data_IF_132164577217
#
_entry.id   IF_132164577217
#
_cell.length_a   1.000
_cell.length_b   1.000
_cell.length_c   1.000
_cell.angle_alpha   90.00
_cell.angle_beta   90.00
_cell.angle_gamma   90.00
#
_symmetry.space_group_name_H-M   'P 1'
#
loop_
_entity.id
_entity.type
_entity.pdbx_description
1 polymer ?
#
# COMPACT_ATOMS: atom_id res chain seq x y z
N UNK A 1 18.28 18.95 14.71
CA UNK A 1 18.74 17.27 14.67
C UNK A 1 20.25 17.72 13.81
N UNK A 2 20.85 16.74 13.14
CA UNK A 2 22.36 17.09 13.01
C UNK A 2 22.04 18.07 11.42
N UNK A 3 22.87 18.59 11.44
CA UNK A 3 22.94 19.37 9.62
C UNK A 3 23.27 17.95 8.89
N UNK A 4 22.26 17.61 8.19
CA UNK A 4 22.36 16.68 7.03
C UNK A 4 23.03 17.09 5.99
N UNK A 5 23.77 16.20 5.90
CA UNK A 5 25.01 16.79 4.46
C UNK A 5 23.89 17.14 3.05
N UNK A 6 23.63 18.37 2.24
CA UNK A 6 22.87 18.58 1.38
C UNK A 6 23.02 17.82 -0.14
N UNK A 7 22.11 17.19 -0.37
CA UNK A 7 21.73 16.01 -1.72
C UNK A 7 22.53 16.60 -3.35
N UNK A 8 23.58 15.98 -3.98
CA UNK A 8 24.01 16.77 -4.49
C UNK A 8 22.99 16.80 -5.76
N UNK A 9 22.79 17.66 -6.62
CA UNK A 9 21.78 18.20 -7.50
C UNK A 9 22.33 16.77 -8.71
N UNK A 10 23.28 16.51 -9.61
CA UNK A 10 23.72 15.63 -10.26
C UNK A 10 23.13 14.17 -10.16
N UNK A 11 24.04 13.64 -8.57
CA UNK A 11 23.18 12.43 -7.93
C UNK A 11 21.74 12.45 -8.07
N UNK A 12 20.96 13.38 -7.64
CA UNK A 12 19.25 13.46 -7.66
C UNK A 12 18.98 13.57 -9.07
N UNK A 13 19.72 13.84 -10.09
CA UNK A 13 18.91 13.79 -11.32
C UNK A 13 19.24 12.63 -11.97
N UNK A 14 20.02 12.07 -11.62
CA UNK A 14 20.49 10.59 -12.64
C UNK A 14 19.28 9.06 -11.34
N UNK A 15 18.69 9.37 -10.49
CA UNK A 15 18.11 8.52 -9.59
C UNK A 15 16.56 8.85 -9.25
N UNK A 16 16.17 7.73 -8.94
CA UNK A 16 14.88 8.30 -8.00
C UNK A 16 14.77 8.01 -6.64
N UNK A 17 14.34 9.33 -6.09
CA UNK A 17 14.71 9.81 -4.80
C UNK A 17 13.02 10.09 -4.22
N UNK A 18 13.04 9.59 -2.66
CA UNK A 18 12.06 9.58 -1.72
C UNK A 18 12.44 10.85 -1.26
N UNK A 19 11.44 11.53 -0.58
CA UNK A 19 11.63 12.63 0.17
C UNK A 19 10.27 12.98 0.68
N UNK A 20 11.26 13.28 2.35
CA UNK A 20 10.21 13.23 3.62
C UNK A 20 10.55 14.82 4.22
N UNK A 21 9.65 14.50 5.17
CA UNK A 21 9.22 15.64 6.31
C UNK A 21 10.97 15.76 7.23
N UNK A 22 11.14 16.83 7.40
CA UNK A 22 12.69 16.80 8.46
C UNK A 22 12.02 15.96 10.11
N UNK A 23 10.70 15.89 10.26
CA UNK A 23 10.73 15.62 11.25
C UNK A 23 10.39 13.92 11.35
N UNK A 24 10.46 13.39 10.16
CA UNK A 24 10.76 11.79 9.95
C UNK A 24 11.81 10.82 10.10
N UNK A 25 11.90 10.09 11.30
CA UNK A 25 13.27 9.41 11.68
C UNK A 25 13.31 8.61 10.64
N UNK A 26 14.81 7.91 10.67
CA UNK A 26 15.19 6.90 9.49
C UNK A 26 14.88 5.90 9.80
N UNK A 27 14.96 5.65 11.41
CA UNK A 27 14.00 4.18 12.23
C UNK A 27 13.16 4.16 11.46
N UNK A 28 11.95 5.09 11.20
CA UNK A 28 10.28 5.02 10.99
C UNK A 28 10.53 3.96 9.15
N UNK A 29 11.77 4.80 8.40
CA UNK A 29 11.84 4.21 7.15
C UNK A 29 12.28 3.01 7.04
N UNK A 30 13.28 2.48 8.10
CA UNK A 30 13.87 1.20 8.31
C UNK A 30 12.79 0.01 8.64
N UNK A 31 12.10 0.56 9.65
CA UNK A 31 10.48 -0.30 9.99
C UNK A 31 9.79 -0.74 9.08
N UNK A 32 9.62 0.23 8.10
CA UNK A 32 8.36 -0.17 6.64
C UNK A 32 9.49 -1.01 5.72
N UNK A 33 11.00 -0.73 5.83
CA UNK A 33 11.10 -1.84 4.91
C UNK A 33 11.32 -3.35 5.68
N UNK A 34 12.16 -3.29 6.55
CA UNK A 34 11.90 -4.61 7.08
C UNK A 34 10.55 -5.78 7.05
N UNK A 35 9.20 -4.62 7.13
CA UNK A 35 8.47 -5.26 7.38
C UNK A 35 8.13 -6.10 5.54
N UNK A 36 8.50 -5.50 4.62
CA UNK A 36 8.39 -5.63 3.12
C UNK A 36 8.98 -6.57 2.31
N UNK A 37 10.24 -6.65 3.04
CA UNK A 37 11.51 -7.57 2.61
C UNK A 37 12.46 -7.91 4.18
N UNK A 38 12.82 -9.60 3.83
CA UNK A 38 13.91 -10.03 4.42
C UNK A 38 15.34 -9.54 4.72
N UNK A 39 15.49 -9.39 3.51
CA UNK A 39 16.70 -8.70 3.19
C UNK A 39 16.72 -7.12 3.65
N UNK A 40 16.06 -6.67 4.22
CA UNK A 40 15.99 -5.32 4.31
C UNK A 40 16.70 -5.26 5.98
N UNK A 41 17.23 -3.61 5.88
CA UNK A 41 18.32 -3.29 7.40
C UNK A 41 19.28 -2.07 6.50
N UNK A 42 19.71 -1.80 7.76
CA UNK A 42 20.94 -0.76 7.51
C UNK A 42 22.06 -1.63 7.03
N UNK A 43 22.64 -1.52 6.10
CA UNK A 43 24.17 -2.23 5.88
C UNK A 43 25.30 -1.80 6.01
N UNK A 44 25.47 -0.48 6.14
CA UNK A 44 25.92 0.83 6.50
C UNK A 44 25.33 1.95 6.97
N UNK A 45 26.36 2.55 7.47
CA UNK A 45 25.75 4.78 7.87
C UNK A 45 25.36 4.89 6.67
N UNK A 46 24.07 5.37 6.85
CA UNK A 46 23.31 5.84 5.55
C UNK A 46 22.78 5.26 4.57
N UNK A 47 23.23 3.94 4.83
CA UNK A 47 22.50 3.00 3.36
C UNK A 47 21.83 1.94 3.70
N UNK A 48 20.73 1.82 3.57
CA UNK A 48 19.24 1.22 3.97
C UNK A 48 18.79 0.07 2.50
N UNK A 49 19.17 -1.02 2.99
CA UNK A 49 18.88 -2.18 1.77
C UNK A 49 17.80 -2.27 2.01
N UNK A 50 16.86 -2.54 0.64
CA UNK A 50 15.60 -2.33 0.71
C UNK A 50 15.25 -4.14 0.01
N UNK A 51 16.32 -4.24 -0.91
CA UNK A 51 16.26 -5.89 -1.55
C UNK A 51 17.89 -6.05 -2.36
N UNK A 52 17.81 -7.53 -2.33
CA UNK A 52 19.47 -7.37 -2.84
C UNK A 52 20.23 -6.99 -3.61
N UNK A 53 20.58 -6.15 -3.49
CA UNK A 53 21.51 -5.04 -4.30
C UNK A 53 20.86 -3.81 -4.41
N UNK A 54 19.78 -3.32 -4.18
CA UNK A 54 18.96 -2.94 -3.92
C UNK A 54 18.97 -1.59 -3.11
N UNK A 55 19.51 -0.53 -2.72
CA UNK A 55 19.70 0.47 -1.71
C UNK A 55 19.36 2.02 -1.53
N UNK A 56 18.75 2.38 -0.69
CA UNK A 56 18.44 3.95 -0.31
C UNK A 56 19.61 4.77 0.61
N UNK A 57 20.50 5.44 -0.12
CA UNK A 57 21.29 6.16 0.74
C UNK A 57 20.70 7.40 0.89
N UNK A 58 20.94 7.75 2.46
CA UNK A 58 20.49 8.92 3.76
C UNK A 58 20.38 8.42 4.53
N UNK A 59 19.98 10.01 5.70
CA UNK A 59 19.01 10.96 5.18
C UNK A 59 20.06 12.19 4.30
N UNK A 60 19.81 12.46 3.32
CA UNK A 60 20.26 13.86 2.55
C UNK A 60 19.35 15.04 2.76
N UNK A 61 20.19 15.71 3.17
CA UNK A 61 19.58 17.58 3.28
C UNK A 61 19.25 17.75 1.89
N UNK A 62 17.53 18.57 1.98
CA UNK A 62 17.37 19.09 0.81
C UNK A 62 17.35 20.55 1.19
N UNK A 63 17.92 21.34 0.44
CA UNK A 63 18.49 22.75 0.65
C UNK A 63 17.36 23.71 -0.20
N UNK A 64 16.75 24.84 -0.41
CA UNK A 64 16.26 25.77 -1.23
C UNK A 64 16.39 25.60 -2.40
N UNK A 65 17.79 25.64 -3.39
CA UNK A 65 18.07 25.65 -4.32
C UNK A 65 17.80 24.14 -5.08
N UNK A 66 17.58 23.02 -4.22
CA UNK A 66 17.16 21.57 -4.86
C UNK A 66 15.54 21.89 -4.92
N UNK A 67 15.28 22.20 -4.22
CA UNK A 67 13.71 22.12 -3.96
C UNK A 67 13.01 22.92 -4.68
N UNK A 68 13.61 24.08 -5.23
CA UNK A 68 13.17 24.99 -6.35
C UNK A 68 13.47 23.86 -7.55
N UNK A 69 14.79 23.80 -7.83
CA UNK A 69 15.57 22.91 -8.82
C UNK A 69 14.81 21.19 -9.40
N UNK A 70 13.83 20.99 -8.51
CA UNK A 70 13.19 19.75 -8.58
C UNK A 70 11.70 20.23 -8.74
N UNK A 71 10.64 21.34 -8.41
CA UNK A 71 9.42 21.20 -8.10
C UNK A 71 9.36 20.56 -6.88
N UNK A 72 10.17 20.40 -5.82
CA UNK A 72 9.63 19.28 -4.61
C UNK A 72 9.13 20.34 -3.73
N UNK A 73 7.68 19.61 -2.89
CA UNK A 73 6.98 19.91 -1.83
C UNK A 73 7.89 21.20 -0.95
N UNK A 74 7.04 22.35 -0.47
CA UNK A 74 7.47 23.25 0.22
C UNK A 74 8.23 22.86 1.29
N UNK A 75 7.20 21.47 2.11
CA UNK A 75 8.35 19.99 3.06
C UNK A 75 9.57 19.73 3.15
N UNK A 76 9.63 19.40 1.90
CA UNK A 76 10.80 18.39 1.26
C UNK A 76 12.27 18.77 2.25
N UNK A 77 12.39 18.04 3.17
CA UNK A 77 13.74 18.41 4.01
C UNK A 77 14.94 17.13 3.92
N UNK A 78 14.33 16.10 3.92
CA UNK A 78 15.04 15.03 3.75
C UNK A 78 14.92 14.32 2.33
N UNK A 79 15.63 13.40 1.61
CA UNK A 79 15.90 13.22 0.56
C UNK A 79 16.49 11.59 0.93
N UNK A 80 16.16 10.39 0.45
CA UNK A 80 16.94 9.04 -0.11
C UNK A 80 16.96 8.93 -1.39
N UNK A 81 18.17 8.55 -1.93
CA UNK A 81 18.78 8.35 -3.19
C UNK A 81 17.98 7.15 -3.18
N UNK A 82 18.16 6.37 -4.69
CA UNK A 82 17.62 4.80 -4.71
C UNK A 82 18.83 4.55 -5.80
N UNK A 83 19.52 3.50 -5.18
CA UNK A 83 20.23 2.67 -6.12
C UNK A 83 19.62 1.71 -6.14
N UNK A 84 19.30 1.57 -7.51
CA UNK A 84 18.44 0.28 -8.38
C UNK A 84 19.17 -0.08 -9.50
N UNK A 85 19.34 -1.22 -9.87
CA UNK A 85 20.09 -1.55 -11.62
C UNK A 85 18.42 -0.67 -12.14
N UNK A 86 18.66 -0.33 -13.24
CA UNK A 86 17.74 0.62 -13.90
C UNK A 86 17.11 -1.04 -15.10
N UNK A 87 16.15 -1.05 -15.14
CA UNK A 87 15.18 -1.60 -15.94
C UNK A 87 14.14 -1.81 -16.64
N UNK A 88 13.97 -1.17 -17.97
CA UNK A 88 13.08 -0.85 -18.69
C UNK A 88 12.59 -1.11 -19.55
N UNK A 89 11.34 -1.56 -19.67
CA UNK A 89 10.54 -2.47 -20.80
C UNK A 89 10.20 -1.10 -21.94
N UNK A 90 8.50 -2.03 -22.88
CA UNK A 90 8.13 -1.34 -23.80
C UNK A 90 7.65 0.55 -23.18
N UNK A 91 6.86 0.83 -23.96
CA UNK A 91 6.35 2.21 -24.40
C UNK A 91 5.09 2.03 -23.06
N UNK A 92 4.97 3.30 -22.63
CA UNK A 92 3.17 3.05 -21.73
C UNK A 92 2.36 2.67 -22.55
N UNK A 93 1.29 1.59 -23.04
CA UNK A 93 0.11 2.02 -23.51
C UNK A 93 -0.43 3.11 -23.32
N UNK A 94 -1.59 3.60 -24.29
CA UNK A 94 -2.40 4.90 -24.49
C UNK A 94 -3.09 4.69 -23.68
N UNK A 95 -3.52 3.38 -23.71
CA UNK A 95 -5.03 2.93 -22.73
C UNK A 95 -4.74 3.26 -20.83
N UNK A 96 -3.25 3.28 -20.67
CA UNK A 96 -2.93 3.64 -18.81
C UNK A 96 -2.56 4.79 -18.89
N UNK A 97 -2.24 5.45 -19.72
CA UNK A 97 -1.80 7.18 -19.78
C UNK A 97 -2.66 7.66 -18.76
N UNK A 98 -2.58 8.58 -18.38
CA UNK A 98 -3.31 9.68 -16.98
C UNK A 98 -4.26 8.68 -15.72
N UNK A 99 -3.41 7.53 -15.83
CA UNK A 99 -4.07 6.57 -14.56
C UNK A 99 -3.17 6.42 -13.85
N UNK A 100 -1.99 6.36 -13.67
CA UNK A 100 -1.10 6.27 -12.48
C UNK A 100 -0.10 7.05 -12.48
N UNK A 101 -0.01 8.52 -11.91
CA UNK A 101 1.27 9.32 -12.15
C UNK A 101 2.46 8.60 -12.14
N UNK A 102 2.97 7.65 -11.36
CA UNK A 102 4.03 6.88 -11.25
C UNK A 102 4.56 6.23 -13.05
N UNK A 103 3.53 5.57 -13.44
CA UNK A 103 3.79 4.88 -14.71
C UNK A 103 3.70 5.89 -15.58
N UNK A 104 2.99 7.62 -15.88
CA UNK A 104 2.82 8.29 -16.51
C UNK A 104 4.06 9.47 -16.28
N UNK A 105 5.22 9.09 -15.05
CA UNK A 105 6.30 9.57 -15.72
C UNK A 105 7.81 8.74 -16.33
N UNK A 106 6.96 7.69 -17.04
CA UNK A 106 7.90 6.48 -17.82
C UNK A 106 7.48 6.12 -19.13
N UNK A 107 6.52 7.31 -19.76
CA UNK A 107 6.17 7.50 -21.24
C UNK A 107 6.86 6.19 -22.15
N UNK A 108 8.68 6.20 -22.07
CA UNK A 108 9.25 5.81 -23.41
C UNK A 108 9.78 4.45 -22.54
N UNK A 109 9.22 4.35 -21.82
CA UNK A 109 9.71 2.72 -21.05
C UNK A 109 9.27 2.52 -19.75
N UNK A 110 8.60 1.73 -19.62
CA UNK A 110 8.11 1.56 -18.22
C UNK A 110 9.00 0.73 -17.16
N UNK A 111 9.15 1.17 -15.85
CA UNK A 111 10.13 0.12 -14.80
C UNK A 111 9.70 -0.99 -14.80
N UNK A 112 10.36 -2.02 -14.93
CA UNK A 112 9.94 -3.31 -14.95
C UNK A 112 10.86 -4.45 -13.68
N UNK A 113 10.90 -5.48 -13.42
CA UNK A 113 11.87 -6.30 -12.32
C UNK A 113 12.44 -5.23 -11.01
N UNK A 114 13.56 -5.45 -10.92
CA UNK A 114 13.74 -4.77 -9.80
C UNK A 114 13.60 -3.46 -9.30
N UNK A 115 13.43 -3.10 -10.19
CA UNK A 115 13.19 -1.18 -10.43
C UNK A 115 11.81 -0.91 -10.11
N UNK A 116 10.88 -1.71 -10.31
CA UNK A 116 9.89 -1.50 -10.45
C UNK A 116 9.04 -1.63 -8.93
N UNK A 117 9.59 -2.86 -8.42
CA UNK A 117 9.57 -3.43 -7.71
C UNK A 117 9.93 -2.08 -5.95
N UNK A 118 11.19 -1.93 -6.50
CA UNK A 118 11.56 -0.48 -5.49
C UNK A 118 11.15 0.38 -5.43
N UNK A 119 10.31 1.02 -6.89
CA UNK A 119 9.45 2.29 -7.24
C UNK A 119 8.34 2.07 -6.09
N UNK A 120 7.81 0.36 -6.37
CA UNK A 120 6.67 0.41 -5.48
C UNK A 120 6.98 0.29 -4.22
N UNK A 121 8.12 -0.07 -3.58
CA UNK A 121 8.34 -0.08 -2.17
C UNK A 121 8.42 1.75 -1.47
N UNK A 122 9.58 2.33 -2.45
CA UNK A 122 9.30 3.45 -2.07
C UNK A 122 7.67 4.66 -2.22
N UNK A 123 6.67 4.21 -3.07
CA UNK A 123 5.48 4.49 -2.99
C UNK A 123 4.50 4.42 -1.99
N UNK A 124 4.73 3.10 -1.51
CA UNK A 124 4.19 2.75 -0.31
C UNK A 124 4.32 3.64 1.30
N UNK A 125 6.15 3.82 1.36
CA UNK A 125 6.98 4.60 2.36
C UNK A 125 6.35 5.62 1.95
N UNK A 126 5.85 6.40 0.82
CA UNK A 126 6.01 7.96 0.56
C UNK A 126 4.38 8.18 1.20
N UNK A 127 3.58 6.86 1.48
CA UNK A 127 2.69 6.80 1.54
C UNK A 127 1.95 6.62 2.98
N UNK A 128 2.60 5.82 3.75
CA UNK A 128 2.64 6.20 4.98
C UNK A 128 3.25 7.07 5.77
N UNK A 129 4.38 7.47 5.21
CA UNK A 129 5.11 8.83 5.82
C UNK A 129 4.49 10.12 5.23
N UNK A 130 3.91 10.00 4.63
CA UNK A 130 3.12 11.42 3.96
C UNK A 130 3.81 12.05 2.99
N UNK A 131 5.28 11.35 2.51
CA UNK A 131 5.90 11.61 1.36
C UNK A 131 5.42 11.94 0.16
N UNK A 132 6.61 11.95 -1.19
CA UNK A 132 6.95 12.17 -2.24
C UNK A 132 8.09 11.30 -3.04
N UNK A 133 7.93 10.89 -4.13
CA UNK A 133 8.77 10.60 -5.36
C UNK A 133 8.98 11.82 -5.72
N UNK A 134 10.72 11.89 -6.50
CA UNK A 134 10.88 12.26 -7.79
C UNK A 134 11.45 10.75 -8.60
N UNK A 135 10.69 10.77 -9.87
CA UNK A 135 11.69 9.66 -10.49
C UNK A 135 12.53 10.15 -11.65
N UNK A 136 13.43 9.45 -11.58
CA UNK A 136 14.63 9.70 -12.61
C UNK A 136 13.99 9.47 -14.24
N UNK A 137 14.94 10.31 -14.90
CA UNK A 137 13.75 10.52 -16.65
C UNK A 137 13.58 11.45 -16.50
N UNK A 138 12.48 11.32 -16.64
CA UNK A 138 11.39 12.74 -16.66
C UNK A 138 11.47 14.17 -15.51
N UNK A 139 12.06 13.58 -14.55
CA UNK A 139 12.25 14.75 -13.33
C UNK A 139 10.64 14.79 -12.52
N UNK A 140 9.85 13.70 -12.95
CA UNK A 140 8.22 14.14 -12.62
C UNK A 140 8.04 13.90 -10.76
N UNK A 141 7.36 14.40 -10.09
CA UNK A 141 7.05 14.23 -8.42
C UNK A 141 6.10 13.77 -8.46
N UNK A 142 5.82 12.66 -7.39
CA UNK A 142 4.72 12.07 -7.28
C UNK A 142 4.37 12.33 -5.99
N UNK A 143 3.12 13.13 -5.17
CA UNK A 143 3.23 13.19 -3.91
C UNK A 143 2.11 11.95 -3.81
N UNK A 144 2.46 11.23 -2.74
CA UNK A 144 1.65 9.75 -2.63
C UNK A 144 0.41 10.97 -1.86
N UNK A 145 -0.78 10.35 -2.22
CA UNK A 145 -1.84 10.69 -1.58
C UNK A 145 -2.29 9.91 -0.46
N UNK A 146 -2.19 9.69 0.70
CA UNK A 146 -2.42 8.83 2.02
C UNK A 146 -3.50 8.51 2.07
N UNK A 147 -4.49 8.88 1.63
CA UNK A 147 -6.17 8.49 1.70
C UNK A 147 -6.40 7.36 0.71
N UNK A 148 -5.39 7.06 -0.06
CA UNK A 148 -5.80 6.59 -1.58
C UNK A 148 -5.66 5.30 -0.85
N UNK A 149 -4.65 4.47 -0.10
CA UNK A 149 -5.06 3.25 0.19
C UNK A 149 -5.75 3.01 1.44
N UNK A 150 -7.27 2.26 1.45
CA UNK A 150 -8.52 2.57 2.29
C UNK A 150 -8.45 1.17 2.10
N UNK A 151 -7.94 0.07 1.38
CA UNK A 151 -8.15 -1.25 1.70
C UNK A 151 -7.19 -1.92 2.76
N UNK A 152 -7.92 -2.86 4.00
CA UNK A 152 -7.85 -3.77 4.68
C UNK A 152 -7.27 -5.35 4.68
N UNK A 153 -6.31 -5.44 5.07
CA UNK A 153 -6.61 -7.23 5.77
C UNK A 153 -6.37 -7.65 6.81
N UNK A 154 -7.57 -8.32 7.30
CA UNK A 154 -7.23 -9.43 8.39
C UNK A 154 -6.99 -10.55 8.63
N UNK A 155 -5.41 -10.56 9.06
CA UNK A 155 -4.53 -11.52 9.09
C UNK A 155 -5.12 -12.25 10.27
N UNK A 156 -5.67 -13.63 10.49
CA UNK A 156 -6.00 -14.28 11.67
C UNK A 156 -5.54 -15.94 11.85
N UNK A 157 -5.80 -16.29 13.31
CA UNK A 157 -5.77 -17.94 13.48
C UNK A 157 -6.99 -18.56 12.81
N UNK A 158 -8.39 -17.86 13.03
CA UNK A 158 -9.67 -18.50 13.28
C UNK A 158 -10.16 -18.20 11.50
N UNK A 159 -10.55 -19.34 11.23
CA UNK A 159 -11.58 -19.20 9.78
C UNK A 159 -13.08 -19.55 10.48
N UNK A 160 -13.74 -18.25 9.98
CA UNK A 160 -15.08 -18.47 10.23
C UNK A 160 -16.08 -18.77 9.04
N UNK A 161 -16.59 -19.54 9.49
CA UNK A 161 -17.76 -19.58 8.16
C UNK A 161 -18.56 -18.82 7.44
N UNK A 162 -18.59 -18.58 6.25
CA UNK A 162 -19.62 -17.52 5.68
C UNK A 162 -20.75 -16.96 6.40
N UNK A 163 -21.37 -17.39 6.59
CA UNK A 163 -22.67 -17.34 7.17
C UNK A 163 -22.41 -16.76 8.98
N UNK A 164 -21.01 -17.01 9.71
CA UNK A 164 -20.75 -16.29 10.58
C UNK A 164 -20.29 -15.02 10.49
N UNK A 165 -19.55 -15.05 9.30
CA UNK A 165 -18.95 -13.92 8.55
C UNK A 165 -20.21 -12.76 8.22
N UNK A 166 -21.57 -13.28 7.67
CA UNK A 166 -22.50 -12.60 7.81
C UNK A 166 -23.01 -12.03 8.89
N UNK A 167 -22.79 -12.85 10.35
CA UNK A 167 -23.62 -12.45 11.17
C UNK A 167 -22.61 -11.17 11.99
N UNK A 168 -21.25 -11.59 11.78
CA UNK A 168 -20.30 -10.58 12.53
C UNK A 168 -20.30 -8.79 11.75
N UNK A 169 -20.44 -8.99 10.29
CA UNK A 169 -20.45 -7.84 9.68
C UNK A 169 -22.03 -7.37 8.78
N UNK A 170 -22.76 -8.34 9.32
CA UNK A 170 -23.90 -7.59 9.25
C UNK A 170 -24.28 -6.43 9.81
N UNK A 171 -24.31 -5.86 11.11
CA UNK A 171 -24.05 -4.33 12.24
C UNK A 171 -23.69 -3.43 11.25
N UNK A 172 -22.41 -3.59 10.78
CA UNK A 172 -21.65 -2.47 9.80
C UNK A 172 -22.21 -2.07 8.43
N UNK A 173 -22.27 -3.71 8.17
CA UNK A 173 -22.59 -3.52 5.99
C UNK A 173 -23.85 -3.94 5.64
N UNK A 174 -25.07 -2.90 6.31
CA UNK A 174 -26.36 -3.58 6.05
C UNK A 174 -26.41 -3.91 4.47
N UNK A 175 -26.94 -4.92 3.95
CA UNK A 175 -27.27 -5.72 2.68
C UNK A 175 -26.32 -6.48 2.10
N UNK A 176 -25.33 -6.77 3.16
CA UNK A 176 -23.99 -7.84 2.77
C UNK A 176 -24.92 -9.08 2.50
N UNK A 177 -24.49 -9.66 1.37
CA UNK A 177 -24.59 -10.96 0.90
C UNK A 177 -23.72 -12.08 0.49
N UNK A 178 -23.68 -13.49 0.82
CA UNK A 178 -22.38 -14.25 0.16
C UNK A 178 -22.82 -14.11 -1.00
N UNK A 179 -21.57 -14.51 -1.37
CA UNK A 179 -21.77 -15.08 -3.21
C UNK A 179 -22.06 -16.68 -3.29
N UNK A 180 -21.80 -17.57 -2.31
CA UNK A 180 -21.76 -18.59 -2.21
C UNK A 180 -23.48 -18.55 -2.85
N UNK A 181 -24.59 -17.74 -1.98
CA UNK A 181 -25.82 -17.28 -2.19
C UNK A 181 -26.47 -17.87 -3.51
N UNK A 182 -25.41 -17.59 -4.50
CA UNK A 182 -25.93 -17.73 -6.41
C UNK A 182 -25.11 -19.24 -6.34
N UNK A 183 -24.37 -19.80 -5.80
CA UNK A 183 -23.94 -21.19 -6.16
C UNK A 183 -24.79 -21.97 -5.68
N UNK A 184 -25.73 -23.18 -6.89
CA UNK A 184 -26.51 -24.01 -6.46
C UNK A 184 -25.58 -25.11 -5.42
N UNK A 185 -26.28 -25.71 -4.22
CA UNK A 185 -25.89 -25.95 -3.40
C UNK A 185 -25.32 -27.78 -3.80
N UNK A 186 -25.89 -28.19 -5.02
CA UNK A 186 -25.29 -29.43 -5.43
C UNK A 186 -23.63 -29.33 -6.33
N UNK A 187 -23.55 -27.88 -6.28
CA UNK A 187 -22.20 -27.45 -6.56
C UNK A 187 -21.12 -27.34 -5.63
N UNK A 188 -21.54 -26.90 -4.17
CA UNK A 188 -20.93 -26.55 -3.30
C UNK A 188 -20.52 -28.09 -2.73
N UNK A 189 -20.09 -29.09 -3.61
CA UNK A 189 -19.27 -30.12 -2.72
C UNK A 189 -18.10 -30.22 -2.65
N UNK A 190 -17.36 -29.69 -1.30
CA UNK A 190 -15.83 -29.81 -1.04
C UNK A 190 -15.07 -28.72 0.20
N UNK A 191 -14.21 -28.80 1.02
CA UNK A 191 -14.26 -27.74 1.66
C UNK A 191 -13.90 -26.89 0.83
N UNK A 192 -14.44 -25.63 1.40
CA UNK A 192 -13.83 -24.21 0.57
C UNK A 192 -12.81 -23.78 1.04
N UNK A 193 -11.79 -23.80 -0.48
CA UNK A 193 -10.57 -23.28 -0.42
C UNK A 193 -10.62 -21.89 0.17
N UNK A 194 -11.79 -20.82 -0.19
CA UNK A 194 -12.09 -19.65 0.15
C UNK A 194 -13.60 -18.98 -0.42
N UNK A 195 -13.99 -18.31 0.28
CA UNK A 195 -15.37 -17.76 -0.28
C UNK A 195 -15.34 -15.90 -0.17
N UNK A 196 -16.54 -15.57 -0.50
CA UNK A 196 -16.09 -14.14 -0.56
C UNK A 196 -18.04 -13.41 -0.20
N UNK A 197 -17.99 -12.02 0.47
CA UNK A 197 -19.03 -11.58 1.81
C UNK A 197 -18.81 -10.12 0.37
N UNK A 198 -20.22 -9.76 -0.14
CA UNK A 198 -20.35 -8.50 -0.82
C UNK A 198 -21.56 -7.89 -0.19
N UNK A 199 -20.96 -6.32 -0.05
CA UNK A 199 -21.96 -5.36 0.14
C UNK A 199 -21.91 -3.85 -0.88
N UNK A 200 -23.50 -3.81 -1.33
CA UNK A 200 -23.90 -3.07 -2.28
C UNK A 200 -23.31 -1.66 -1.66
N UNK A 201 -22.30 -0.75 -2.05
CA UNK A 201 -22.13 0.70 -1.43
C UNK A 201 -23.33 1.68 -2.19
N UNK A 202 -23.97 1.54 -3.19
CA UNK A 202 -24.83 2.37 -4.56
C UNK A 202 -23.88 2.66 -5.09
N UNK A 203 -24.95 2.79 -6.65
CA UNK A 203 -23.92 3.25 -7.94
C UNK A 203 -23.18 2.66 -8.52
N UNK A 204 -23.25 1.05 -8.33
CA UNK A 204 -22.38 0.47 -8.75
C UNK A 204 -20.39 -0.02 -8.05
N UNK A 205 -20.65 0.76 -7.35
CA UNK A 205 -19.82 0.69 -6.26
C UNK A 205 -20.04 -0.86 -5.22
N UNK A 206 -19.30 -1.67 -4.78
CA UNK A 206 -19.11 -2.46 -4.21
C UNK A 206 -17.94 -2.87 -3.07
N UNK A 207 -18.16 -3.21 -1.66
CA UNK A 207 -17.29 -3.62 -0.76
C UNK A 207 -17.25 -4.93 -0.79
N UNK A 208 -16.47 -5.89 -1.59
CA UNK A 208 -16.39 -7.19 -1.40
C UNK A 208 -14.89 -7.28 -0.10
N UNK A 209 -15.03 -8.63 0.48
CA UNK A 209 -14.50 -9.58 1.24
C UNK A 209 -14.43 -10.83 1.08
N UNK A 210 -13.04 -10.93 0.49
CA UNK A 210 -12.50 -12.17 0.28
C UNK A 210 -11.91 -13.10 1.63
N UNK A 211 -12.44 -14.23 1.81
CA UNK A 211 -11.91 -14.79 3.14
C UNK A 211 -10.70 -16.43 2.37
N UNK A 212 -9.56 -16.24 2.63
CA UNK A 212 -8.78 -17.24 2.13
C UNK A 212 -7.88 -18.20 3.14
N UNK A 213 -7.64 -19.45 2.99
CA UNK A 213 -6.36 -19.82 3.54
C UNK A 213 -5.19 -19.32 3.12
N UNK A 214 -4.48 -19.10 3.93
CA UNK A 214 -2.96 -18.45 2.99
C UNK A 214 -1.98 -19.60 3.48
N UNK A 215 -1.51 -20.17 2.35
CA UNK A 215 -0.51 -21.66 1.97
C UNK A 215 1.01 -21.53 3.01
N UNK A 216 1.38 -19.28 2.95
CA UNK A 216 2.91 -19.01 3.01
C UNK A 216 2.09 -17.82 3.98
N UNK A 217 2.59 -18.04 5.26
CA UNK A 217 2.50 -17.02 6.14
C UNK A 217 3.44 -15.96 5.69
N UNK A 218 2.16 -14.99 5.92
CA UNK A 218 2.99 -13.24 5.34
C UNK A 218 4.23 -12.83 5.94
N UNK A 219 4.80 -11.85 5.17
CA UNK A 219 5.98 -12.02 6.09
C UNK A 219 5.63 -11.07 7.37
N UNK A 220 4.90 -10.18 7.03
CA UNK A 220 4.78 -9.05 8.18
C UNK A 220 4.06 -9.79 9.36
N UNK A 221 3.88 -11.02 9.34
CA UNK A 221 3.48 -11.80 10.55
C UNK A 221 4.53 -12.35 10.72
N UNK A 222 5.87 -12.32 10.49
CA UNK A 222 7.31 -13.47 10.92
C UNK A 222 7.45 -13.30 12.63
N UNK A 223 7.45 -14.04 13.25
CA UNK A 223 8.14 -13.91 14.40
C UNK A 223 6.80 -14.32 15.23
N UNK A 224 5.56 -14.46 14.42
CA UNK A 224 4.14 -14.04 15.75
C UNK A 224 3.55 -15.80 15.62
N UNK A 225 3.92 -16.07 17.02
CA UNK A 225 3.53 -17.48 17.02
C UNK A 225 2.71 -18.33 16.62
N UNK A 226 1.13 -17.54 16.48
CA UNK A 226 -0.33 -18.01 16.26
C UNK A 226 -0.23 -18.47 14.94
N UNK A 227 1.03 -17.88 14.11
CA UNK A 227 0.87 -17.85 12.42
C UNK A 227 1.67 -19.50 11.89
N UNK A 228 2.19 -19.55 12.68
CA UNK A 228 3.07 -21.10 12.31
C UNK A 228 1.97 -21.83 11.91
N UNK A 229 0.53 -22.35 12.15
CA UNK A 229 -0.38 -23.20 11.89
C UNK A 229 -1.11 -22.65 11.12
N UNK A 230 -0.95 -21.57 10.05
CA UNK A 230 -1.93 -21.18 9.22
C UNK A 230 -2.35 -19.91 9.50
N UNK A 231 -2.59 -19.24 8.45
CA UNK A 231 -3.09 -18.00 8.53
C UNK A 231 -4.82 -17.78 7.37
N UNK A 232 -5.22 -17.40 7.87
CA UNK A 232 -6.44 -16.80 7.52
C UNK A 232 -6.75 -15.55 6.50
N UNK A 233 -6.74 -15.28 5.66
CA UNK A 233 -6.59 -13.92 4.87
C UNK A 233 -8.46 -13.56 5.05
N UNK A 234 -9.24 -12.07 5.31
CA UNK A 234 -10.02 -11.42 5.27
C UNK A 234 -9.55 -10.58 4.97
N UNK A 235 -9.27 -10.33 3.38
CA UNK A 235 -9.30 -9.19 2.17
C UNK A 235 -10.52 -8.19 2.14
N UNK A 236 -10.44 -7.14 2.70
CA UNK A 236 -11.50 -6.01 2.73
C UNK A 236 -11.25 -4.88 1.49
N UNK A 237 -11.60 -5.28 0.51
CA UNK A 237 -11.57 -4.27 -0.54
C UNK A 237 -12.91 -3.52 -1.29
N UNK A 238 -12.23 -1.79 -1.32
CA UNK A 238 -13.40 -1.32 -1.95
C UNK A 238 -13.53 -1.56 -3.65
N UNK A 239 -14.07 -1.65 -4.21
CA UNK A 239 -14.29 -1.66 -5.87
C UNK A 239 -15.15 -0.67 -6.61
N UNK A 240 -14.53 0.69 -6.50
CA UNK A 240 -15.70 1.30 -7.09
C UNK A 240 -16.14 1.38 -8.36
N UNK A 241 -16.95 2.00 -9.06
CA UNK A 241 -18.05 2.15 -10.29
C UNK A 241 -17.40 2.57 -11.24
N UNK A 242 -16.36 2.98 -10.94
CA UNK A 242 -15.37 3.99 -12.01
C UNK A 242 -13.86 3.96 -11.10
N UNK A 243 -13.16 2.54 -11.90
CA UNK A 243 -11.61 3.01 -10.80
C UNK A 243 -10.87 3.61 -11.42
N UNK A 244 -11.45 3.65 -13.08
CA UNK A 244 -10.33 5.42 -13.79
C UNK A 244 -10.42 6.59 -13.27
N UNK A 245 -11.61 7.05 -12.37
CA UNK A 245 -11.63 8.26 -11.75
C UNK A 245 -10.88 7.99 -10.13
N UNK A 246 -11.41 6.49 -9.47
CA UNK A 246 -10.92 6.51 -8.11
C UNK A 246 -9.50 6.59 -7.99
N UNK A 247 -8.51 5.75 -9.15
CA UNK A 247 -7.26 6.29 -8.58
C UNK A 247 -6.55 6.70 -9.62
N UNK A 248 -6.95 7.76 -10.30
CA UNK A 248 -6.43 9.01 -10.80
C UNK A 248 -5.57 10.33 -9.60
N UNK A 249 -4.97 10.29 -10.68
CA UNK A 249 -3.63 11.09 -9.14
C UNK A 249 -4.37 12.40 -8.55
N UNK A 250 -5.56 12.31 -9.25
CA UNK A 250 -6.43 13.91 -9.29
C UNK A 250 -8.01 13.38 -8.67
N UNK A 251 -8.63 12.27 -8.00
CA UNK A 251 -9.98 12.40 -7.81
C UNK A 251 -11.14 13.32 -7.89
N UNK A 252 -12.22 12.95 -8.23
CA UNK A 252 -13.08 14.17 -8.35
C UNK A 252 -13.35 14.39 -6.77
N UNK A 253 -14.16 15.74 -6.57
CA UNK A 253 -14.44 15.90 -5.28
C UNK A 253 -15.68 14.53 -4.75
N UNK A 254 -16.44 14.30 -5.16
CA UNK A 254 -17.40 13.15 -5.07
C UNK A 254 -16.95 11.92 -4.87
N UNK A 255 -15.81 11.61 -5.84
CA UNK A 255 -15.16 10.05 -5.57
C UNK A 255 -14.40 9.68 -4.36
N UNK A 256 -13.60 11.25 -3.66
CA UNK A 256 -13.35 11.48 -2.70
C UNK A 256 -13.92 11.24 -1.47
N UNK A 257 -15.59 11.89 -1.50
CA UNK A 257 -16.24 11.37 -0.18
C UNK A 257 -16.49 9.93 -0.83
N UNK A 258 -16.61 9.30 -1.25
CA UNK A 258 -17.39 8.04 -1.78
C UNK A 258 -15.97 7.02 -1.48
N UNK A 259 -15.08 7.31 -1.33
CA UNK A 259 -13.70 6.40 -1.07
C UNK A 259 -13.80 6.60 0.54
N UNK A 260 -13.66 8.19 1.28
CA UNK A 260 -14.07 8.02 2.37
C UNK A 260 -14.88 7.71 3.13
N UNK A 261 -16.34 7.41 2.60
CA UNK A 261 -17.04 6.50 3.06
C UNK A 261 -16.89 5.33 3.10
N UNK A 262 -16.27 4.93 2.26
CA UNK A 262 -15.74 3.60 2.30
C UNK A 262 -14.80 2.87 3.11
N UNK A 263 -13.68 3.84 3.47
CA UNK A 263 -12.59 3.80 4.24
C UNK A 263 -13.44 3.11 5.54
N UNK A 264 -14.09 4.00 6.08
CA UNK A 264 -14.77 4.27 7.20
C UNK A 264 -15.35 3.41 7.78
N UNK A 265 -15.93 2.22 6.14
CA UNK A 265 -16.69 0.39 6.34
C UNK A 265 -15.64 -0.05 6.59
N UNK A 266 -14.61 0.02 5.64
CA UNK A 266 -13.48 -1.30 5.90
C UNK A 266 -13.14 -1.47 7.10
N UNK A 267 -12.71 -0.13 8.06
CA UNK A 267 -11.94 0.25 9.20
C UNK A 267 -13.39 -0.78 9.91
N UNK A 268 -14.05 -0.31 10.70
CA UNK A 268 -15.37 -0.75 10.95
C UNK A 268 -15.43 -2.26 10.89
N UNK A 269 -15.69 -2.83 9.71
CA UNK A 269 -15.27 -4.41 9.08
C UNK A 269 -14.21 -5.24 9.74
N UNK A 270 -13.19 -4.08 9.31
CA UNK A 270 -12.18 -4.71 9.86
C UNK A 270 -11.86 -4.70 11.23
N UNK A 271 -12.55 -4.12 12.17
CA UNK A 271 -12.42 -3.84 13.39
C UNK A 271 -13.27 -4.75 14.25
N UNK A 272 -14.97 -5.45 13.21
CA UNK A 272 -16.12 -6.35 13.73
C UNK A 272 -14.82 -7.94 13.35
N UNK A 273 -14.27 -7.99 12.48
CA UNK A 273 -13.49 -8.82 12.44
C UNK A 273 -12.71 -9.57 13.23
N UNK A 274 -11.63 -8.53 13.76
CA UNK A 274 -10.56 -8.80 14.55
C UNK A 274 -10.87 -8.87 15.97
N UNK A 275 -12.32 -8.68 16.72
CA UNK A 275 -12.75 -8.49 17.06
C UNK A 275 -13.27 -10.17 18.07
N UNK A 276 -13.47 -10.77 16.58
CA UNK A 276 -13.92 -12.18 17.09
C UNK A 276 -13.12 -12.99 16.43
N UNK A 277 -12.22 -12.71 15.66
CA UNK A 277 -11.16 -13.50 15.23
C UNK A 277 -9.90 -13.32 15.66
N UNK A 278 -9.60 -12.48 16.36
CA UNK A 278 -8.01 -12.13 16.56
C UNK A 278 -7.60 -11.40 15.47
N UNK A 279 -6.34 -11.57 15.78
CA UNK A 279 -4.75 -11.93 14.94
C UNK A 279 -4.35 -10.42 14.70
N UNK A 280 -3.89 -9.80 13.52
CA UNK A 280 -3.24 -8.66 13.15
C UNK A 280 -4.16 -8.24 11.69
N UNK A 281 -4.02 -6.91 11.24
CA UNK A 281 -4.84 -5.52 10.97
C UNK A 281 -3.45 -5.44 9.97
N UNK A 282 -3.48 -5.28 8.44
CA UNK A 282 -2.84 -5.22 7.51
C UNK A 282 -3.37 -3.75 6.62
N UNK A 283 -2.47 -2.87 6.17
CA UNK A 283 -2.82 -1.88 5.35
C UNK A 283 -3.06 -2.78 3.62
N UNK A 284 -2.90 -1.91 2.43
CA UNK A 284 -3.05 -2.03 1.14
C UNK A 284 -1.71 -2.15 0.87
N UNK A 285 -0.65 -1.55 1.61
CA UNK A 285 0.80 -1.21 1.60
C UNK A 285 1.61 -3.10 2.23
N UNK A 286 0.87 -3.55 2.66
CA UNK A 286 1.33 -4.97 3.93
C UNK A 286 1.90 -3.90 5.14
N UNK A 287 1.69 -2.97 5.40
CA UNK A 287 1.95 -2.40 6.67
C UNK A 287 1.06 -2.85 8.10
N UNK A 288 1.44 -3.04 9.32
CA UNK A 288 0.75 -3.28 10.54
C UNK A 288 -0.15 -2.04 10.51
N UNK A 289 -1.55 -1.95 11.03
CA UNK A 289 -1.85 -0.88 11.52
C UNK A 289 -2.47 -1.63 12.50
N UNK A 290 -2.35 -0.72 14.01
CA UNK A 290 -2.92 -1.04 15.26
C UNK A 290 -4.40 -0.98 15.29
N UNK A 291 -4.92 -2.27 15.78
CA UNK A 291 -6.79 -2.53 15.57
C UNK A 291 -7.50 -1.31 16.54
N UNK A 292 -6.70 -0.37 17.42
CA UNK A 292 -7.22 0.59 18.38
C UNK A 292 -7.42 1.90 17.09
N UNK A 293 -6.76 1.99 16.34
CA UNK A 293 -6.52 3.18 15.62
C UNK A 293 -7.56 3.19 14.38
N UNK A 294 -8.51 2.11 14.59
CA UNK A 294 -9.16 1.40 13.18
C UNK A 294 -10.94 2.00 13.60
N UNK A 295 -10.99 2.63 14.88
CA UNK A 295 -12.54 3.03 15.53
C UNK A 295 -12.48 4.58 16.09
N UNK A 296 -11.95 5.41 15.18
CA UNK A 296 -12.03 6.59 15.37
C UNK A 296 -12.64 7.63 14.83
#
# INVERSE_FOLDING_TARGET
MPDLTPLDRALATAHHVLVLAEDIDPGELEALAVSRSVEAGWAGPAELQLLPGVVLTGPWGVDDDLRAAFDLPAWAQQAYVLLAPVQRGGPLPAELSGVDPVLDAFPGGVPEGIESEAIGHLRAFARRLRGALRLAGTGAVVVADPDAAIDLTVLAPVWLEHDAGLEVLRPVLPGLRSALDDIPAELVENELEGYMLLADLGEGSLLEIHVTGLEQVPLVLRGTAWAADGVVSYEIRWRPARPDLAYSGRPPLGVRQERTRAAGLIEAAAAALHAVVGGEVCDDDGFLVDPEDLTR
#
